data_IF_984419205629
#
_entry.id   IF_984419205629
#
_cell.length_a   1.000
_cell.length_b   1.000
_cell.length_c   1.000
_cell.angle_alpha   90.00
_cell.angle_beta   90.00
_cell.angle_gamma   90.00
#
_symmetry.space_group_name_H-M   'P 1'
#
loop_
_entity.id
_entity.type
_entity.pdbx_description
1 polymer ?
#
# COMPACT_ATOMS: atom_id res chain seq x y z
N UNK A 1 -51.47 0.41 27.93
CA UNK A 1 -50.38 1.21 27.82
C UNK A 1 -49.42 0.98 29.21
N UNK A 2 -48.36 -0.44 28.64
CA UNK A 2 -47.20 -0.48 29.40
C UNK A 2 -46.04 -1.22 28.48
N UNK A 3 -45.52 -0.44 28.28
CA UNK A 3 -44.04 -1.25 27.05
C UNK A 3 -43.28 -0.13 27.56
N UNK A 4 -43.43 1.20 28.19
CA UNK A 4 -42.27 2.37 27.95
C UNK A 4 -41.11 1.84 28.82
N UNK A 5 -41.32 1.18 29.76
CA UNK A 5 -40.16 1.36 30.75
C UNK A 5 -38.76 0.11 30.42
N UNK A 6 -39.25 -0.64 29.67
CA UNK A 6 -38.03 -1.30 29.42
C UNK A 6 -36.93 -1.35 28.33
N UNK A 7 -37.53 -0.65 27.16
CA UNK A 7 -36.49 0.27 26.31
C UNK A 7 -35.38 1.01 26.40
N UNK A 8 -35.62 1.89 27.83
CA UNK A 8 -34.71 2.99 28.26
C UNK A 8 -33.61 1.58 28.66
N UNK A 9 -33.68 1.05 29.45
CA UNK A 9 -32.95 0.15 29.92
C UNK A 9 -31.67 -0.60 29.16
N UNK A 10 -32.71 -1.06 28.26
CA UNK A 10 -31.53 -1.17 26.94
C UNK A 10 -30.61 -0.56 26.41
N UNK A 11 -31.33 0.78 25.96
CA UNK A 11 -30.50 1.88 24.94
C UNK A 11 -29.44 2.03 26.19
N UNK A 12 -29.75 2.68 27.67
CA UNK A 12 -28.47 2.87 28.47
C UNK A 12 -27.49 1.90 28.54
N UNK A 13 -27.39 0.59 28.38
CA UNK A 13 -26.79 -0.29 28.51
C UNK A 13 -26.02 -0.55 27.27
N UNK A 14 -26.66 -0.05 26.16
CA UNK A 14 -26.24 -0.11 24.70
C UNK A 14 -24.97 1.41 24.75
N UNK A 15 -25.40 2.06 24.66
CA UNK A 15 -24.72 3.87 24.75
C UNK A 15 -23.52 3.55 25.59
N UNK A 16 -23.75 2.67 27.06
CA UNK A 16 -22.25 2.90 27.87
C UNK A 16 -21.55 1.72 27.34
N UNK A 17 -21.80 0.56 26.39
CA UNK A 17 -21.14 -0.40 25.37
C UNK A 17 -20.97 0.02 24.48
N UNK A 18 -21.11 1.19 23.50
CA UNK A 18 -20.91 2.14 22.93
C UNK A 18 -19.38 3.10 23.53
N UNK A 19 -20.00 3.38 24.26
CA UNK A 19 -18.83 4.31 25.08
C UNK A 19 -17.64 3.53 25.39
N UNK A 20 -17.62 2.68 26.03
CA UNK A 20 -16.18 1.80 26.95
C UNK A 20 -15.77 1.55 25.46
N UNK A 21 -16.46 1.08 24.34
CA UNK A 21 -15.88 0.62 22.69
C UNK A 21 -14.97 1.87 22.55
N UNK A 22 -15.46 3.09 22.39
CA UNK A 22 -15.32 4.07 21.58
C UNK A 22 -13.97 4.21 22.49
N UNK A 23 -14.08 4.70 23.76
CA UNK A 23 -12.77 4.85 24.94
C UNK A 23 -11.60 3.77 24.74
N UNK A 24 -11.75 2.46 24.26
CA UNK A 24 -11.11 1.03 24.73
C UNK A 24 -10.27 1.51 22.69
N UNK A 25 -11.02 1.82 22.25
CA UNK A 25 -10.55 2.19 21.12
C UNK A 25 -9.57 3.28 20.37
N UNK A 26 -9.79 4.50 21.37
CA UNK A 26 -8.92 5.31 21.20
C UNK A 26 -7.88 4.86 22.07
N UNK A 27 -8.08 4.45 23.10
CA UNK A 27 -6.85 3.58 24.19
C UNK A 27 -5.93 2.72 23.20
N UNK A 28 -6.31 2.29 22.81
CA UNK A 28 -5.50 1.18 22.24
C UNK A 28 -4.88 1.94 20.72
N UNK A 29 -5.23 3.39 20.10
CA UNK A 29 -4.63 3.98 19.09
C UNK A 29 -3.69 4.78 19.85
N UNK A 30 -4.11 4.95 20.96
CA UNK A 30 -3.14 6.08 21.38
C UNK A 30 -1.60 5.50 21.98
N UNK A 31 -1.57 4.36 22.81
CA UNK A 31 -0.86 3.46 23.78
C UNK A 31 -0.45 2.93 22.25
N UNK A 32 -0.80 2.53 20.87
CA UNK A 32 0.08 0.94 20.34
C UNK A 32 -0.36 1.24 18.67
N UNK A 33 0.23 3.03 17.93
CA UNK A 33 -0.61 3.01 17.48
C UNK A 33 0.11 2.45 16.09
N UNK A 34 1.34 2.03 16.07
CA UNK A 34 1.79 0.61 14.99
C UNK A 34 0.88 -0.27 14.88
N UNK A 35 -0.07 -0.80 15.67
CA UNK A 35 -0.78 -2.08 15.99
C UNK A 35 -1.88 -1.58 15.35
N UNK A 36 -2.25 -0.47 15.56
CA UNK A 36 -3.53 0.31 14.82
C UNK A 36 -3.28 0.46 13.73
N UNK A 37 -2.72 0.97 12.83
CA UNK A 37 -1.77 0.81 11.18
C UNK A 37 -1.89 -0.15 10.68
N UNK A 38 -1.50 -1.06 11.68
CA UNK A 38 -1.63 -2.37 10.93
C UNK A 38 -2.83 -3.18 10.57
N UNK A 39 -3.68 -2.74 11.65
CA UNK A 39 -4.97 -3.47 11.28
C UNK A 39 -5.81 -2.73 10.59
N UNK A 40 -5.77 -1.03 10.19
CA UNK A 40 -5.88 -0.57 9.05
C UNK A 40 -5.57 -0.95 8.06
N UNK A 41 -4.05 -1.25 7.53
CA UNK A 41 -3.64 -1.99 6.57
C UNK A 41 -4.23 -2.86 5.91
N UNK A 42 -4.20 -4.00 7.34
CA UNK A 42 -4.65 -5.27 6.40
C UNK A 42 -6.28 -5.10 6.06
N UNK A 43 -7.08 -4.02 6.73
CA UNK A 43 -8.12 -4.21 6.15
C UNK A 43 -8.70 -3.52 4.90
N UNK A 44 -7.62 -2.25 4.35
CA UNK A 44 -7.75 -1.45 2.96
C UNK A 44 -7.27 -2.81 1.74
N UNK A 45 -6.10 -3.43 2.34
CA UNK A 45 -5.11 -4.59 1.55
C UNK A 45 -6.57 -4.98 1.26
N UNK A 46 -7.40 -6.05 2.52
CA UNK A 46 -8.17 -6.86 1.68
C UNK A 46 -9.57 -6.18 1.09
N UNK A 47 -9.82 -5.20 1.40
CA UNK A 47 -10.69 -4.40 0.62
C UNK A 47 -10.24 -4.19 -1.01
N UNK A 48 -9.26 -3.87 -0.82
CA UNK A 48 -8.71 -3.73 -2.25
C UNK A 48 -8.72 -5.10 -3.30
N UNK A 49 -8.46 -6.44 -2.64
CA UNK A 49 -9.09 -7.44 -3.05
C UNK A 49 -10.26 -7.93 -3.57
N UNK A 50 -10.97 -7.41 -2.56
CA UNK A 50 -12.52 -7.58 -3.03
C UNK A 50 -13.14 -6.56 -4.04
N UNK A 51 -12.73 -5.03 -4.11
CA UNK A 51 -13.01 -4.97 -4.98
C UNK A 51 -13.01 -5.20 -6.55
N UNK A 52 -11.22 -5.50 -6.82
CA UNK A 52 -10.61 -6.07 -7.82
C UNK A 52 -11.62 -7.35 -8.10
N UNK A 53 -11.81 -7.94 -7.27
CA UNK A 53 -12.32 -9.24 -7.84
C UNK A 53 -13.81 -9.08 -8.47
N UNK A 54 -14.61 -8.20 -8.00
CA UNK A 54 -16.09 -7.30 -8.10
C UNK A 54 -15.81 -6.63 -9.64
N UNK A 55 -14.65 -5.73 -9.52
CA UNK A 55 -14.54 -5.04 -10.79
C UNK A 55 -14.79 -5.63 -12.06
N UNK A 56 -14.26 -6.90 -11.96
CA UNK A 56 -13.50 -8.10 -13.27
C UNK A 56 -12.09 -7.68 -13.19
N UNK A 57 -11.11 -7.17 -12.80
CA UNK A 57 -10.10 -6.78 -12.62
C UNK A 57 -8.91 -7.67 -12.36
N UNK A 58 -8.39 -8.23 -13.23
CA UNK A 58 -7.35 -9.43 -13.34
C UNK A 58 -6.26 -9.01 -12.42
N UNK A 59 -5.65 -7.92 -12.58
CA UNK A 59 -4.48 -7.70 -12.50
C UNK A 59 -4.61 -6.16 -11.71
N UNK A 60 -3.74 -6.32 -10.19
CA UNK A 60 -3.47 -5.09 -9.54
C UNK A 60 -3.25 -3.71 -11.01
N UNK A 61 -3.45 -2.72 -10.77
CA UNK A 61 -3.24 -1.39 -11.95
C UNK A 61 -2.54 -0.58 -10.96
N UNK A 62 -1.30 0.13 -11.68
CA UNK A 62 -0.61 1.03 -11.49
C UNK A 62 -0.31 1.93 -12.63
N UNK A 63 -0.04 3.88 -11.63
CA UNK A 63 -0.03 4.65 -12.80
C UNK A 63 1.41 5.57 -12.65
N UNK A 64 2.63 5.26 -13.18
CA UNK A 64 3.94 6.20 -13.30
C UNK A 64 3.66 7.66 -13.04
N UNK A 65 4.12 7.88 -12.11
CA UNK A 65 4.28 9.81 -12.34
C UNK A 65 5.14 9.96 -12.67
N UNK A 66 5.67 11.67 -12.62
CA UNK A 66 6.91 11.92 -13.36
C UNK A 66 8.05 11.53 -12.31
N UNK A 67 8.91 12.39 -12.77
CA UNK A 67 10.24 12.70 -12.09
C UNK A 67 10.02 13.36 -10.38
N UNK A 68 10.33 13.56 -9.36
CA UNK A 68 9.95 14.66 -8.07
C UNK A 68 10.64 14.05 -6.95
N UNK A 69 10.18 14.46 -5.73
CA UNK A 69 10.56 14.40 -4.72
C UNK A 69 9.67 13.92 -3.50
N UNK A 70 10.31 14.24 -2.07
CA UNK A 70 8.74 14.04 -1.62
C UNK A 70 7.31 14.67 -1.09
N UNK A 71 7.95 16.33 -1.49
CA UNK A 71 6.78 17.05 -2.05
C UNK A 71 5.59 16.78 -3.13
N UNK A 72 5.98 16.09 -3.97
CA UNK A 72 5.66 15.35 -5.01
C UNK A 72 4.77 14.17 -4.71
N UNK A 73 5.41 12.95 -3.99
CA UNK A 73 4.73 12.00 -3.00
C UNK A 73 3.90 12.41 -2.03
N UNK A 74 4.09 13.54 -1.14
CA UNK A 74 2.52 13.90 -0.69
C UNK A 74 1.78 14.59 -0.73
N UNK A 75 1.62 14.87 -2.73
CA UNK A 75 0.21 14.91 -3.37
C UNK A 75 -0.93 13.90 -3.24
N UNK A 76 -0.49 13.18 -2.93
CA UNK A 76 -1.19 11.75 -3.44
C UNK A 76 -2.27 11.78 -4.38
N UNK A 77 -1.76 11.91 -5.66
CA UNK A 77 -2.35 11.69 -6.58
C UNK A 77 -2.60 10.82 -7.46
N UNK A 78 -1.60 9.57 -6.92
CA UNK A 78 -2.32 8.00 -6.99
C UNK A 78 -1.62 7.49 -7.77
N UNK A 79 -0.63 7.97 -8.31
CA UNK A 79 0.66 7.90 -9.20
C UNK A 79 1.71 7.02 -8.16
N UNK A 80 2.55 6.57 -8.77
CA UNK A 80 3.81 6.05 -8.08
C UNK A 80 4.79 7.33 -8.98
N UNK A 81 5.19 8.33 -8.41
CA UNK A 81 6.54 9.29 -8.29
C UNK A 81 7.80 9.10 -8.70
N UNK A 82 8.28 8.68 -9.71
CA UNK A 82 9.48 8.18 -9.47
C UNK A 82 10.72 9.69 -8.89
N UNK A 83 11.41 9.01 -7.62
CA UNK A 83 12.33 9.69 -6.89
C UNK A 83 13.36 9.95 -7.41
N UNK A 84 13.61 10.97 -7.57
CA UNK A 84 15.37 11.58 -7.74
C UNK A 84 16.22 11.39 -6.96
N UNK A 85 15.64 11.18 -5.95
CA UNK A 85 17.06 11.09 -4.50
C UNK A 85 17.34 9.51 -4.60
N UNK A 86 16.42 8.52 -5.56
CA UNK A 86 17.43 7.38 -5.61
C UNK A 86 18.14 7.02 -7.13
N UNK A 87 18.17 7.80 -7.76
CA UNK A 87 18.84 8.18 -8.53
C UNK A 87 20.74 8.07 -8.83
N UNK A 88 21.29 6.45 -8.64
CA UNK A 88 22.52 5.95 -8.86
C UNK A 88 22.58 5.38 -9.70
N UNK A 89 24.07 5.21 -10.36
CA UNK A 89 24.63 4.67 -11.51
C UNK A 89 24.07 3.28 -10.96
N UNK A 90 23.71 2.45 -12.10
CA UNK A 90 23.95 1.07 -11.98
C UNK A 90 22.12 0.99 -11.08
N UNK A 91 21.29 1.44 -11.08
CA UNK A 91 20.19 1.67 -10.37
C UNK A 91 18.95 2.46 -11.05
N UNK A 92 18.18 1.20 -11.51
CA UNK A 92 17.03 1.69 -12.17
C UNK A 92 15.99 2.82 -11.50
N UNK A 93 15.67 3.27 -12.20
CA UNK A 93 14.14 4.36 -12.06
C UNK A 93 13.23 3.87 -10.58
N UNK A 94 13.39 4.58 -9.36
CA UNK A 94 12.40 3.89 -8.23
C UNK A 94 11.55 4.92 -8.26
N UNK A 95 10.11 4.20 -9.04
CA UNK A 95 8.90 4.74 -8.83
C UNK A 95 8.02 4.48 -7.06
N UNK A 96 7.38 6.20 -6.01
CA UNK A 96 7.05 5.61 -4.84
C UNK A 96 5.95 6.16 -4.52
N UNK A 97 4.97 5.06 -3.85
CA UNK A 97 3.38 5.54 -3.85
C UNK A 97 3.53 5.59 -2.30
N UNK A 98 2.75 6.21 -1.29
CA UNK A 98 2.33 6.31 0.27
C UNK A 98 1.85 5.08 0.17
N UNK A 99 1.69 4.36 0.86
CA UNK A 99 0.88 3.15 1.48
C UNK A 99 -0.55 3.10 1.49
N UNK A 100 -1.09 4.08 1.59
CA UNK A 100 -2.31 4.34 1.61
C UNK A 100 -2.99 5.65 0.81
N UNK A 101 -2.08 5.70 -0.52
CA UNK A 101 -2.65 6.35 -1.45
C UNK A 101 -2.03 5.77 -2.69
N UNK A 102 -2.55 4.42 -3.06
CA UNK A 102 -2.21 3.54 -4.01
C UNK A 102 -1.38 2.36 -3.54
N UNK A 103 -0.40 3.27 -2.82
CA UNK A 103 0.85 2.42 -2.91
C UNK A 103 0.01 0.61 -2.16
N UNK A 104 -0.47 1.10 -1.71
CA UNK A 104 -0.93 -0.70 -0.91
C UNK A 104 -1.43 -1.73 -2.40
N UNK A 105 -1.29 -1.45 -3.01
CA UNK A 105 -2.00 -2.02 -4.22
C UNK A 105 -0.43 -3.27 -4.27
N UNK A 106 0.81 -2.66 -3.63
CA UNK A 106 2.13 -4.11 -3.87
C UNK A 106 2.39 -4.55 -2.84
N UNK A 107 1.88 -4.37 -2.15
CA UNK A 107 2.39 -4.85 -0.67
C UNK A 107 2.09 -6.57 -0.58
N UNK A 108 0.63 -6.80 -1.31
CA UNK A 108 0.24 -8.07 -1.28
C UNK A 108 1.31 -9.32 -2.23
N UNK A 109 1.61 -8.26 -3.09
CA UNK A 109 2.53 -9.42 -4.50
C UNK A 109 3.56 -9.77 -3.82
N UNK A 110 3.95 -10.61 -4.55
CA UNK A 110 5.27 -11.50 -4.38
C UNK A 110 5.80 -11.17 -5.95
N UNK A 111 7.08 -11.96 -6.00
CA UNK A 111 7.83 -12.33 -7.43
C UNK A 111 7.07 -13.14 -7.81
N UNK A 112 6.94 -13.19 -9.39
CA UNK A 112 5.94 -14.11 -9.97
C UNK A 112 4.61 -12.92 -10.25
N UNK A 113 3.94 -12.54 -9.73
CA UNK A 113 2.56 -11.71 -9.86
C UNK A 113 3.04 -11.07 -10.78
N UNK A 114 1.78 -10.40 -11.51
CA UNK A 114 1.75 -9.59 -12.67
C UNK A 114 1.10 -8.39 -11.83
N UNK A 115 1.59 -7.29 -12.58
CA UNK A 115 1.17 -5.46 -12.29
C UNK A 115 0.09 -5.35 -13.62
N UNK A 116 -0.67 -4.64 -14.00
CA UNK A 116 -0.96 -3.78 -15.31
C UNK A 116 -0.10 -2.28 -14.94
N UNK A 117 0.59 -2.02 -15.49
CA UNK A 117 1.13 -0.70 -15.19
C UNK A 117 0.12 -0.22 -16.85
N UNK A 118 -0.44 1.40 -16.29
CA UNK A 118 -0.96 1.94 -17.23
C UNK A 118 0.20 2.86 -18.09
N UNK A 119 -0.64 2.74 -19.47
CA UNK A 119 0.10 3.04 -20.58
C UNK A 119 1.10 2.25 -21.28
N UNK A 120 1.30 0.84 -20.25
CA UNK A 120 2.68 0.15 -20.73
C UNK A 120 2.31 -1.42 -20.39
N UNK A 121 1.06 -1.87 -20.20
CA UNK A 121 0.81 -3.22 -20.00
C UNK A 121 0.95 -3.72 -19.04
N UNK A 122 1.93 -5.58 -18.73
CA UNK A 122 1.32 -5.99 -17.87
C UNK A 122 2.75 -6.42 -18.15
N UNK A 123 3.48 -6.37 -16.77
CA UNK A 123 4.50 -6.52 -15.89
C UNK A 123 4.70 -7.71 -14.88
N UNK A 124 5.77 -8.73 -14.86
CA UNK A 124 5.85 -9.15 -13.98
C UNK A 124 6.91 -8.96 -13.09
N UNK A 125 6.85 -9.74 -11.60
CA UNK A 125 7.97 -9.13 -9.89
C UNK A 125 9.03 -10.24 -10.74
N UNK A 126 10.12 -9.58 -10.94
CA UNK A 126 11.20 -10.27 -10.98
C UNK A 126 12.15 -10.35 -9.82
N UNK A 127 12.00 -9.23 -8.82
CA UNK A 127 12.65 -9.03 -7.45
C UNK A 127 12.27 -8.60 -6.56
N UNK A 128 12.91 -9.02 -5.28
CA UNK A 128 11.91 -8.49 -4.14
C UNK A 128 12.66 -8.24 -2.80
N UNK A 129 12.66 -6.47 -2.53
CA UNK A 129 13.39 -6.70 -1.50
C UNK A 129 12.51 -5.78 -0.26
N UNK A 130 12.84 -6.30 0.87
CA UNK A 130 11.62 -5.41 2.23
C UNK A 130 13.03 -4.83 2.81
N UNK A 131 13.18 -3.50 3.16
CA UNK A 131 14.15 -2.56 3.61
C UNK A 131 13.90 -2.08 5.17
N UNK A 132 14.48 -1.49 5.77
CA UNK A 132 13.86 -1.11 7.07
C UNK A 132 14.02 0.93 7.01
N UNK A 133 12.90 1.22 7.04
CA UNK A 133 12.85 2.84 6.69
C UNK A 133 13.97 3.98 7.34
N UNK A 134 14.01 3.16 8.01
CA UNK A 134 15.95 4.10 8.81
C UNK A 134 16.93 3.10 8.63
N UNK A 135 17.73 3.85 8.56
CA UNK A 135 19.90 3.50 8.34
C UNK A 135 19.94 2.69 7.15
N UNK A 136 18.66 2.14 6.31
CA UNK A 136 18.87 1.35 5.04
C UNK A 136 19.55 2.42 4.16
N UNK A 137 20.70 2.35 3.06
CA UNK A 137 21.12 2.99 1.99
C UNK A 137 20.73 2.67 0.25
N UNK A 138 20.20 3.22 -0.26
CA UNK A 138 19.96 3.13 -1.53
C UNK A 138 21.20 1.95 -2.14
N UNK A 139 22.34 1.59 -2.29
CA UNK A 139 23.07 0.23 -2.35
C UNK A 139 22.46 -1.08 -2.39
N UNK A 140 21.40 -1.00 -1.16
CA UNK A 140 20.93 -1.84 -1.16
C UNK A 140 19.83 -2.49 -2.01
N UNK A 141 19.19 -1.74 -3.30
CA UNK A 141 18.61 -1.72 -4.07
C UNK A 141 19.27 -2.66 -5.53
N UNK A 142 21.14 -2.19 -5.19
CA UNK A 142 22.00 -2.66 -6.51
C UNK A 142 21.96 -3.87 -6.78
N UNK A 143 21.99 -3.55 -8.18
CA UNK A 143 21.89 -5.39 -8.89
C UNK A 143 19.91 -6.00 -8.63
N UNK A 144 19.20 -5.51 -8.18
CA UNK A 144 17.78 -5.37 -8.79
C UNK A 144 17.15 -5.53 -10.06
N UNK A 145 16.62 -6.84 -10.66
CA UNK A 145 16.52 -7.07 -12.12
C UNK A 145 15.60 -6.51 -12.77
N UNK A 146 15.35 -6.22 -13.14
CA UNK A 146 13.99 -5.67 -14.17
C UNK A 146 14.33 -3.91 -15.13
N UNK A 147 13.07 -3.46 -15.16
CA UNK A 147 13.68 -2.14 -16.25
C UNK A 147 13.35 -0.75 -14.56
N UNK A 148 12.38 -1.33 -13.73
CA UNK A 148 12.14 -0.12 -12.76
C UNK A 148 11.80 -0.78 -11.52
N UNK A 149 11.75 -0.42 -10.61
CA UNK A 149 11.05 -0.49 -8.78
C UNK A 149 9.85 0.33 -8.66
N UNK A 150 9.25 -0.54 -7.92
CA UNK A 150 7.99 0.04 -7.36
C UNK A 150 8.56 0.24 -5.92
N UNK A 151 7.88 1.19 -4.72
CA UNK A 151 8.53 1.44 -3.77
C UNK A 151 6.80 1.49 -2.69
N UNK A 152 6.65 0.87 -1.56
CA UNK A 152 6.07 1.03 -0.58
C UNK A 152 6.47 1.10 0.89
N UNK A 153 5.89 1.50 1.45
CA UNK A 153 5.94 0.94 2.95
C UNK A 153 4.65 0.58 3.91
N UNK A 154 5.42 -0.36 4.33
CA UNK A 154 4.20 -1.51 5.10
C UNK A 154 3.68 -0.29 6.50
N UNK A 155 2.42 -0.76 6.57
CA UNK A 155 1.52 -0.17 7.53
C UNK A 155 2.00 -0.22 9.03
N UNK A 156 2.15 0.31 10.24
CA UNK A 156 2.67 0.29 11.43
C UNK A 156 3.90 -0.42 11.56
N UNK A 157 4.93 -0.49 10.68
CA UNK A 157 5.94 -1.17 10.38
C UNK A 157 7.23 -0.08 10.00
N UNK A 158 8.46 -1.02 10.37
CA UNK A 158 9.46 0.31 9.96
C UNK A 158 10.13 -0.41 8.68
N UNK A 159 9.37 -0.97 8.01
CA UNK A 159 9.90 -1.48 6.61
C UNK A 159 9.62 -1.15 5.40
N UNK A 160 10.24 -0.90 4.57
CA UNK A 160 9.12 -0.21 3.13
C UNK A 160 9.34 -1.98 2.12
N UNK A 161 8.88 -1.61 1.28
CA UNK A 161 8.68 -2.97 0.05
C UNK A 161 9.11 -2.51 -1.29
N UNK A 162 10.39 -3.21 -1.75
CA UNK A 162 10.50 -3.04 -3.29
C UNK A 162 10.43 -4.11 -4.21
N UNK A 163 9.99 -3.80 -5.11
CA UNK A 163 9.34 -4.57 -6.07
C UNK A 163 10.18 -4.51 -7.73
N UNK A 164 10.98 -5.28 -8.12
CA UNK A 164 11.46 -4.67 -9.62
C UNK A 164 10.51 -5.61 -10.67
N UNK A 165 10.36 -4.61 -11.82
CA UNK A 165 9.44 -5.21 -12.55
C UNK A 165 9.95 -5.09 -14.01
N UNK A 166 9.85 -6.41 -14.57
CA UNK A 166 10.21 -6.48 -15.77
C UNK A 166 8.61 -6.93 -16.58
N UNK A 167 8.83 -6.50 -18.13
CA UNK A 167 7.91 -6.54 -19.44
C UNK A 167 7.30 -7.96 -18.95
N UNK A 168 6.29 -8.68 -18.62
CA UNK A 168 5.48 -10.27 -18.71
C UNK A 168 6.00 -10.39 -20.05
N UNK A 169 6.73 -11.75 -20.28
CA UNK A 169 7.36 -12.32 -21.61
C UNK A 169 5.72 -12.74 -22.61
N UNK A 170 4.46 -12.31 -22.37
CA UNK A 170 3.32 -12.37 -23.28
C UNK A 170 3.35 -11.01 -23.55
N UNK A 171 3.70 -9.94 -22.91
CA UNK A 171 3.19 -8.50 -23.23
C UNK A 171 3.12 -7.93 -24.80
N UNK A 172 2.39 -7.22 -25.10
CA UNK A 172 2.49 -7.17 -26.78
C UNK A 172 3.38 -5.83 -26.20
N UNK A 173 4.07 -6.13 -27.14
CA UNK A 173 5.79 -4.94 -27.59
C UNK A 173 4.81 -4.42 -28.31
N UNK A 174 4.42 -3.00 -28.00
CA UNK A 174 4.10 -1.98 -28.73
C UNK A 174 5.30 -1.62 -29.67
N UNK A 175 5.82 -1.69 -31.04
CA UNK A 175 6.12 -1.72 -31.95
C UNK A 175 6.20 0.11 -32.49
#
# INVERSE_FOLDING_TARGET
>A
MKTKKRSSRWLTVLATLLILVGIGTIGVTVLFPDRAEKTVGQVRIATGQVVMKVSGQKYPRVTLGPQGNKAALDRCDGSFIEMGAYHLEGLQPVYAAHNACKGEAILPLRVGDLVEVTDRGLYEIVDQRDLKKTWSTTDQLLGMQGDFILQTCYYGENRMKFIALAPAEDAPRTQ
#
